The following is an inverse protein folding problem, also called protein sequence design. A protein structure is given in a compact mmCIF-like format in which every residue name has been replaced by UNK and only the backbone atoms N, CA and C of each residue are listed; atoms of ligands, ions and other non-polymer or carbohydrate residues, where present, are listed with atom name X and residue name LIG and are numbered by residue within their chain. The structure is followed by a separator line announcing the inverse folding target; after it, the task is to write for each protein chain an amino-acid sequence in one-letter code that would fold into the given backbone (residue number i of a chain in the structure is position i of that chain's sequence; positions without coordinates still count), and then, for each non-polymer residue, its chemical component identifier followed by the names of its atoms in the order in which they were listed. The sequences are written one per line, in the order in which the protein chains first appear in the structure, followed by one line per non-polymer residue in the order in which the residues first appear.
data_IF_165010564008
#
_entry.id   IF_165010564008
#
_cell.length_a   1.000
_cell.length_b   1.000
_cell.length_c   1.000
_cell.angle_alpha   90.00
_cell.angle_beta   90.00
_cell.angle_gamma   90.00
#
_symmetry.space_group_name_H-M   'P 1'
#
loop_
_entity.id
_entity.type
_entity.pdbx_description
1 polymer ?
#
# COMPACT_ATOMS: atom_id res chain seq x y z
N UNK A 1 11.89 18.16 -7.34
CA UNK A 1 12.37 17.44 -6.83
C UNK A 1 11.86 16.01 -6.36
N UNK A 2 11.44 16.03 -4.60
CA UNK A 2 11.01 15.27 -3.52
C UNK A 2 8.91 15.26 -4.43
N UNK A 3 8.76 16.21 -4.94
CA UNK A 3 7.28 15.88 -5.20
C UNK A 3 7.22 15.48 -6.62
N UNK A 4 8.07 15.34 -7.90
CA UNK A 4 7.70 14.52 -8.88
C UNK A 4 7.73 13.00 -8.57
N UNK A 5 8.97 12.57 -7.31
CA UNK A 5 9.37 11.46 -6.81
C UNK A 5 7.85 10.61 -6.14
N UNK A 6 7.37 11.29 -5.08
CA UNK A 6 5.97 10.92 -4.72
C UNK A 6 4.71 10.79 -5.91
N UNK A 7 4.62 11.61 -6.83
CA UNK A 7 3.44 11.57 -7.33
C UNK A 7 4.00 10.55 -8.53
N UNK A 8 4.79 10.33 -8.91
CA UNK A 8 5.53 9.11 -9.58
C UNK A 8 5.30 7.80 -8.92
N UNK A 9 5.16 7.59 -7.85
CA UNK A 9 5.01 6.75 -6.88
C UNK A 9 3.89 6.28 -6.70
N UNK A 10 2.78 7.63 -6.75
CA UNK A 10 1.26 7.20 -6.70
C UNK A 10 0.63 6.66 -8.01
N UNK A 11 1.44 7.66 -9.28
CA UNK A 11 0.84 6.89 -10.35
C UNK A 11 1.07 5.66 -10.88
N UNK A 12 2.30 4.91 -10.75
CA UNK A 12 3.00 3.67 -10.68
C UNK A 12 1.75 2.41 -9.87
N UNK A 13 1.66 2.80 -8.49
CA UNK A 13 0.29 1.98 -7.74
C UNK A 13 -0.53 2.15 -8.36
N UNK A 14 -0.99 3.12 -8.80
CA UNK A 14 -2.38 3.38 -9.35
C UNK A 14 -2.50 2.72 -10.89
N UNK A 15 -1.54 2.31 -11.37
CA UNK A 15 -1.13 1.52 -13.07
C UNK A 15 -0.93 0.23 -12.38
N UNK A 16 -0.76 -0.18 -11.64
CA UNK A 16 -0.09 -1.62 -10.55
C UNK A 16 -1.78 -2.17 -10.41
N UNK A 17 -2.35 -1.47 -9.66
CA UNK A 17 -3.70 -1.95 -9.10
C UNK A 17 -4.59 -1.96 -10.40
N UNK A 18 -5.02 -0.82 -11.14
CA UNK A 18 -5.42 -1.34 -12.81
C UNK A 18 -5.35 -2.55 -13.49
N UNK A 19 -3.92 -3.17 -13.06
CA UNK A 19 -3.35 -4.07 -14.19
C UNK A 19 -3.69 -5.58 -13.27
N UNK A 20 -3.85 -5.62 -11.84
CA UNK A 20 -4.01 -6.72 -10.89
C UNK A 20 -4.80 -7.58 -11.32
N UNK A 21 -5.43 -7.78 -12.45
CA UNK A 21 -6.50 -9.36 -12.87
C UNK A 21 -5.62 -9.92 -13.94
N UNK A 22 -4.05 -9.29 -14.63
CA UNK A 22 -3.40 -9.72 -15.57
C UNK A 22 -2.51 -10.72 -14.46
N UNK A 23 -2.18 -10.68 -13.12
CA UNK A 23 -1.31 -11.19 -12.36
C UNK A 23 -1.45 -12.73 -12.77
N UNK A 24 -0.16 -13.15 -12.79
CA UNK A 24 0.00 -14.42 -12.96
C UNK A 24 -0.20 -15.17 -11.67
N UNK A 25 -1.27 -15.53 -11.38
CA UNK A 25 -1.34 -16.46 -9.36
C UNK A 25 -1.44 -15.31 -8.94
N UNK A 26 -2.24 -14.17 -8.62
CA UNK A 26 -2.08 -12.85 -7.44
C UNK A 26 -2.60 -13.85 -6.18
N UNK A 27 -1.40 -13.58 -5.67
CA UNK A 27 -0.98 -14.13 -4.24
C UNK A 27 -0.99 -12.87 -3.24
N UNK A 28 -1.79 -12.75 -2.24
CA UNK A 28 -1.43 -11.31 -1.03
C UNK A 28 -0.17 -11.05 -0.63
N UNK A 29 0.37 -12.72 -0.38
CA UNK A 29 1.38 -12.07 -0.10
C UNK A 29 2.82 -11.68 -0.50
N UNK A 30 2.47 -12.01 -1.80
CA UNK A 30 3.78 -11.64 -2.87
C UNK A 30 3.47 -10.14 -2.87
N UNK A 31 2.20 -9.50 -3.26
CA UNK A 31 2.12 -7.96 -3.21
C UNK A 31 2.31 -7.45 -1.66
N UNK A 32 2.23 -7.50 -0.43
CA UNK A 32 2.67 -7.08 0.46
C UNK A 32 4.54 -7.42 0.60
N UNK A 33 5.08 -8.39 -0.29
CA UNK A 33 6.95 -8.26 -0.52
C UNK A 33 6.96 -6.53 -1.44
N UNK A 34 5.92 -7.10 -2.55
CA UNK A 34 5.99 -5.95 -3.85
C UNK A 34 5.99 -5.08 -3.30
N UNK A 35 5.19 -4.41 -2.16
CA UNK A 35 4.92 -2.95 -1.06
C UNK A 35 6.34 -2.53 -0.61
N UNK A 36 6.56 -3.49 -0.23
CA UNK A 36 7.90 -3.91 1.45
C UNK A 36 9.05 -3.69 0.21
N UNK A 37 9.15 -4.21 -0.48
CA UNK A 37 10.77 -3.74 -1.53
C UNK A 37 9.99 -2.77 -2.24
N UNK A 38 9.19 -1.86 -2.53
CA UNK A 38 9.58 -0.48 -3.53
C UNK A 38 9.59 0.70 -2.17
N UNK A 39 8.77 0.55 -1.35
CA UNK A 39 9.39 1.48 0.34
C UNK A 39 11.01 1.09 0.33
N UNK A 40 11.01 0.62 0.15
CA UNK A 40 12.56 -0.04 1.05
C UNK A 40 13.77 0.31 -0.81
N UNK A 41 12.99 0.59 -2.03
CA UNK A 41 13.97 0.94 -3.14
C UNK A 41 13.44 2.74 -3.11
N UNK A 42 12.15 3.05 -2.41
CA UNK A 42 12.05 4.64 -2.15
C UNK A 42 12.85 5.41 -1.42
N UNK A 43 13.11 4.78 -0.05
CA UNK A 43 13.75 5.24 0.94
C UNK A 43 15.36 5.25 0.49
N UNK A 44 15.54 4.42 -0.26
CA UNK A 44 17.46 4.06 -1.11
C UNK A 44 17.51 5.22 -1.40
N UNK A 45 16.42 5.97 -1.95
CA UNK A 45 16.51 6.82 -2.86
C UNK A 45 16.34 8.48 -2.43
N UNK A 46 16.19 8.29 -1.41
CA UNK A 46 16.05 9.40 -0.82
C UNK A 46 14.35 9.68 -0.82
N UNK A 47 13.41 8.98 -1.07
CA UNK A 47 11.95 9.39 -0.99
C UNK A 47 11.08 9.23 0.20
N UNK A 48 11.08 10.54 0.68
CA UNK A 48 10.44 9.82 2.34
C UNK A 48 8.85 9.12 1.99
N UNK A 49 9.13 8.28 3.30
CA UNK A 49 7.76 7.05 3.07
C UNK A 49 6.98 8.06 3.63
N UNK A 50 5.80 7.08 3.62
CA UNK A 50 4.37 7.24 4.61
C UNK A 50 4.65 7.09 5.85
N UNK A 51 4.21 7.59 7.06
CA UNK A 51 4.85 7.36 8.25
C UNK A 51 3.99 6.34 8.81
N UNK A 52 4.50 5.23 10.22
CA UNK A 52 3.49 4.25 10.49
C UNK A 52 2.71 4.50 10.99
N UNK A 53 2.06 6.40 11.17
CA UNK A 53 0.91 6.45 12.26
C UNK A 53 -0.14 6.69 10.81
N UNK A 54 0.32 7.16 10.10
CA UNK A 54 -0.57 7.01 8.49
C UNK A 54 -1.07 5.96 8.47
N UNK A 55 -0.02 4.40 8.31
CA UNK A 55 -0.80 3.34 8.21
C UNK A 55 -1.57 2.93 8.72
N UNK A 56 -1.56 3.11 10.35
CA UNK A 56 -2.17 3.02 11.63
C UNK A 56 -3.95 3.70 11.13
N UNK A 57 -4.05 4.82 10.87
CA UNK A 57 -4.77 5.62 10.75
C UNK A 57 -5.72 5.41 10.00
N UNK A 58 -5.37 4.86 8.73
CA UNK A 58 -5.83 3.92 7.39
C UNK A 58 -6.23 3.08 7.54
N UNK A 59 -5.74 2.40 8.50
CA UNK A 59 -6.18 0.72 8.60
C UNK A 59 -7.08 0.88 9.69
N UNK A 60 -7.46 1.62 10.71
CA UNK A 60 -8.71 1.50 11.50
C UNK A 60 -9.52 2.31 11.02
N UNK A 61 -9.61 3.47 10.33
CA UNK A 61 -10.53 4.12 9.61
C UNK A 61 -11.19 3.09 8.66
N UNK A 62 -10.92 2.06 8.47
CA UNK A 62 -10.83 1.01 6.96
C UNK A 62 -11.76 -0.31 7.99
N UNK A 63 -11.70 -0.09 9.46
CA UNK A 63 -12.04 -1.29 10.16
C UNK A 63 -11.42 -2.46 10.42
N UNK A 64 -9.72 -2.14 10.29
CA UNK A 64 -8.85 -3.12 10.29
C UNK A 64 -7.97 -3.10 11.61
N UNK A 65 -7.76 -4.13 12.40
CA UNK A 65 -7.48 -4.21 13.97
C UNK A 65 -5.94 -4.01 13.55
N UNK A 66 -5.16 -3.08 14.24
CA UNK A 66 -3.70 -2.78 14.03
C UNK A 66 -2.91 -4.18 15.27
N UNK A 67 -3.27 -5.10 14.69
CA UNK A 67 -2.40 -6.31 15.52
C UNK A 67 -1.10 -7.02 15.27
N UNK A 68 -0.31 -7.89 15.79
CA UNK A 68 0.49 -8.53 15.09
C UNK A 68 0.25 -9.00 13.69
N UNK A 69 -0.41 -9.18 13.47
CA UNK A 69 -1.41 -10.39 12.23
C UNK A 69 -1.55 -9.54 10.85
N UNK A 70 -0.86 -9.80 10.20
CA UNK A 70 -1.10 -9.01 8.59
C UNK A 70 -2.42 -8.74 8.09
N UNK A 71 -2.70 -7.43 7.44
CA UNK A 71 -4.33 -7.45 7.36
C UNK A 71 -4.66 -8.39 6.54
N UNK A 72 -3.64 -8.84 5.74
CA UNK A 72 -3.83 -9.79 4.46
C UNK A 72 -4.21 -11.28 4.86
N UNK A 73 -3.74 -11.66 6.17
CA UNK A 73 -4.08 -12.65 7.14
C UNK A 73 -5.23 -12.58 7.53
N UNK A 74 -5.81 -11.25 8.37
CA UNK A 74 -7.05 -11.49 8.79
C UNK A 74 -8.18 -11.17 7.51
N UNK A 75 -8.06 -10.60 6.66
CA UNK A 75 -8.65 -10.68 5.74
C UNK A 75 -9.23 -11.69 4.67
N UNK A 76 -7.81 -12.88 5.22
CA UNK A 76 -7.92 -14.47 4.31
C UNK A 76 -8.81 -15.13 5.25
N UNK A 77 -8.85 -14.76 6.64
CA UNK A 77 -9.19 -15.63 8.08
C UNK A 77 -11.01 -15.21 7.81
N UNK A 78 -11.25 -14.11 7.16
CA UNK A 78 -12.77 -13.44 7.04
C UNK A 78 -13.60 -14.22 6.15
N UNK A 79 -12.57 -14.65 5.25
CA UNK A 79 -13.07 -14.76 3.83
C UNK A 79 -13.09 -14.68 2.55
N UNK A 80 -12.39 -13.35 2.28
CA UNK A 80 -12.27 -12.56 1.68
C UNK A 80 -11.35 -13.24 0.24
N UNK A 81 -11.81 -12.94 -0.87
CA UNK A 81 -11.34 -13.62 -1.97
C UNK A 81 -10.19 -12.73 -2.45
N UNK A 82 -9.13 -13.69 -2.66
CA UNK A 82 -7.52 -13.21 -2.50
C UNK A 82 -7.63 -12.08 -3.77
N UNK A 83 -8.23 -11.77 -4.72
CA UNK A 83 -8.10 -9.99 -5.41
C UNK A 83 -8.46 -9.42 -5.09
N UNK A 84 -9.78 -9.49 -3.79
CA UNK A 84 -10.23 -8.47 -2.98
C UNK A 84 -8.70 -7.52 -2.49
N UNK A 85 -8.34 -8.89 -1.65
CA UNK A 85 -7.23 -8.63 -0.62
C UNK A 85 -6.08 -7.73 -1.13
N UNK A 86 -6.04 -8.39 -2.74
CA UNK A 86 -4.83 -6.94 -3.65
C UNK A 86 -5.56 -6.04 -3.60
N UNK A 87 -6.77 -5.69 -3.66
CA UNK A 87 -6.70 -4.64 -4.16
C UNK A 87 -6.97 -4.09 -2.94
N UNK A 88 -7.57 -4.31 -1.67
CA UNK A 88 -7.33 -3.26 -0.38
C UNK A 88 -5.65 -2.96 0.10
N UNK A 89 -4.92 -4.02 -0.11
CA UNK A 89 -3.82 -3.72 0.13
C UNK A 89 -3.22 -2.78 -0.49
N UNK A 90 -3.34 -2.71 -2.57
CA UNK A 90 -2.89 -1.53 -2.84
C UNK A 90 -3.81 -0.40 -2.68
N UNK A 91 -4.80 -0.08 -2.35
CA UNK A 91 -4.99 1.01 -2.06
C UNK A 91 -5.30 1.78 -0.72
N UNK A 92 -4.96 0.65 0.86
CA UNK A 92 -4.33 1.15 1.55
C UNK A 92 -2.73 2.15 1.25
N UNK A 93 -1.97 1.05 0.50
CA UNK A 93 -0.44 1.83 -0.02
C UNK A 93 -0.93 3.11 -0.62
N UNK A 94 -1.99 3.00 -1.58
CA UNK A 94 -1.68 4.57 -2.31
C UNK A 94 -2.09 5.56 -1.22
N UNK A 95 -3.23 5.47 -0.60
CA UNK A 95 -3.64 6.31 0.41
C UNK A 95 -2.72 6.58 1.23
N UNK A 96 -1.75 6.03 1.80
CA UNK A 96 -0.61 6.47 2.78
C UNK A 96 0.34 7.09 1.74
N UNK A 97 0.27 7.16 0.66
CA UNK A 97 0.84 7.71 -0.34
C UNK A 97 0.88 8.97 -0.12
N UNK A 98 -0.48 9.07 -0.74
CA UNK A 98 -1.54 10.51 -0.81
C UNK A 98 -1.39 11.29 0.21
N UNK A 99 -1.89 10.82 1.29
CA UNK A 99 -2.44 11.39 2.71
C UNK A 99 -0.66 12.51 3.28
N UNK A 100 0.31 11.37 2.90
CA UNK A 100 2.00 11.69 3.14
C UNK A 100 2.37 12.96 2.28
N UNK A 101 2.03 13.13 1.15
CA UNK A 101 2.34 14.01 0.28
C UNK A 101 1.25 15.20 0.49
N UNK A 102 0.54 14.80 0.73
CA UNK A 102 -0.51 16.39 1.35
C UNK A 102 0.03 17.05 2.82
N UNK A 103 0.52 16.13 3.64
CA UNK A 103 0.73 16.55 4.79
C UNK A 103 2.73 17.37 4.70
N UNK A 104 3.39 16.60 3.64
CA UNK A 104 4.43 17.41 3.16
C UNK A 104 4.42 19.10 2.06
N UNK A 105 3.08 19.08 2.07
CA UNK A 105 2.73 20.35 0.68
C UNK A 105 1.84 21.31 1.79
N UNK A 106 1.85 21.34 3.12
CA UNK A 106 1.34 22.06 3.74
C UNK A 106 1.50 22.71 4.98
#
# INVERSE_FOLDING_TARGET
MSDDAHQAMIDFLLDVRQRHRTFIQPQPYAIEHFLKGLQSAASTLGVSLPSANVYRFILRSRGWEVSGISPSAIMRSQGYPESEIIVELLDIEIEAWQQHFTDLTT
#
